data_IF_491286993940
#
_entry.id   IF_491286993940
#
_cell.length_a   1.000
_cell.length_b   1.000
_cell.length_c   1.000
_cell.angle_alpha   90.00
_cell.angle_beta   90.00
_cell.angle_gamma   90.00
#
_symmetry.space_group_name_H-M   'P 1'
#
loop_
_entity.id
_entity.type
_entity.pdbx_description
1 polymer ?
#
# COMPACT_ATOMS: atom_id res chain seq x y z
N UNK A 1 5.72 8.44 -8.04
CA UNK A 1 4.56 7.32 -8.73
C UNK A 1 4.07 8.76 -9.39
N UNK A 2 4.08 9.79 -9.42
CA UNK A 2 3.52 10.47 -10.93
C UNK A 2 4.51 10.67 -11.85
N UNK A 3 4.93 10.05 -12.26
CA UNK A 3 6.39 10.31 -13.67
C UNK A 3 5.46 9.43 -14.90
N UNK A 4 4.67 8.36 -14.22
CA UNK A 4 4.76 6.81 -15.71
C UNK A 4 3.38 6.97 -16.51
N UNK A 5 2.71 8.54 -16.56
CA UNK A 5 1.38 7.91 -17.02
C UNK A 5 0.69 8.86 -18.27
N UNK A 6 1.53 8.33 -19.44
CA UNK A 6 0.73 8.82 -20.73
C UNK A 6 0.66 8.24 -21.73
N UNK A 7 0.22 6.73 -21.33
CA UNK A 7 -0.04 6.02 -22.45
C UNK A 7 -0.94 4.58 -22.11
N UNK A 8 -1.51 4.56 -20.85
CA UNK A 8 -2.62 3.33 -21.00
C UNK A 8 -4.20 4.15 -20.17
N UNK A 9 -4.40 4.11 -21.05
CA UNK A 9 -6.51 4.68 -20.98
C UNK A 9 -7.06 3.44 -20.96
N UNK A 10 -6.91 2.83 -19.56
CA UNK A 10 -7.85 1.61 -19.59
C UNK A 10 -8.84 1.40 -18.38
N UNK A 11 -7.85 2.06 -17.95
CA UNK A 11 -8.47 2.10 -16.04
C UNK A 11 -8.62 3.55 -16.03
N UNK A 12 -10.02 4.06 -15.46
CA UNK A 12 -10.79 5.34 -15.33
C UNK A 12 -10.31 5.62 -13.99
N UNK A 13 -9.45 4.77 -13.56
CA UNK A 13 -8.78 5.16 -11.92
C UNK A 13 -8.42 7.21 -11.60
N UNK A 14 -8.53 8.17 -13.25
CA UNK A 14 -7.93 9.45 -12.88
C UNK A 14 -9.24 10.05 -13.35
N UNK A 15 -10.13 9.85 -13.32
CA UNK A 15 -11.44 10.35 -13.50
C UNK A 15 -12.14 11.35 -12.65
N UNK A 16 -11.68 10.28 -11.29
CA UNK A 16 -11.90 10.84 -10.00
C UNK A 16 -10.65 11.36 -9.17
N UNK A 17 -9.76 12.39 -9.78
CA UNK A 17 -9.15 13.20 -9.37
C UNK A 17 -9.02 14.49 -8.39
N UNK A 18 -9.82 14.05 -7.21
CA UNK A 18 -9.91 14.87 -6.58
C UNK A 18 -8.29 15.49 -5.68
N UNK A 19 -8.75 16.52 -5.13
CA UNK A 19 -7.41 17.43 -4.51
C UNK A 19 -7.39 16.43 -3.20
N UNK A 20 -8.57 15.74 -2.47
CA UNK A 20 -8.11 15.26 -1.10
C UNK A 20 -7.18 13.53 -1.76
N UNK A 21 -7.71 12.96 -2.93
CA UNK A 21 -6.88 12.53 -2.95
C UNK A 21 -5.15 11.76 -3.47
N UNK A 22 -4.80 12.91 -4.06
CA UNK A 22 -3.69 13.19 -3.97
C UNK A 22 -2.35 13.81 -3.24
N UNK A 23 -3.63 14.16 -2.21
CA UNK A 23 -2.89 15.30 -0.82
C UNK A 23 -2.74 13.75 0.08
N UNK A 24 -4.10 12.77 -0.24
CA UNK A 24 -3.41 11.34 0.97
C UNK A 24 -2.25 10.58 0.80
N UNK A 25 -1.80 10.98 -0.81
CA UNK A 25 -0.55 10.26 -1.69
C UNK A 25 0.56 10.63 -1.31
N UNK A 26 0.30 11.96 -1.31
CA UNK A 26 1.72 12.90 -1.13
C UNK A 26 2.01 12.39 0.08
N UNK A 27 1.40 12.52 1.14
CA UNK A 27 1.63 12.56 2.82
C UNK A 27 1.78 10.92 2.83
N UNK A 28 1.41 9.98 2.34
CA UNK A 28 1.95 8.43 2.11
C UNK A 28 3.55 8.51 2.09
N UNK A 29 3.86 9.04 0.72
CA UNK A 29 4.91 9.22 -0.06
C UNK A 29 6.12 9.96 0.60
N UNK A 30 5.36 10.94 1.58
CA UNK A 30 6.54 11.79 2.64
C UNK A 30 6.66 11.71 4.17
N UNK A 31 5.29 11.52 4.31
CA UNK A 31 5.29 11.77 5.96
C UNK A 31 5.29 9.69 6.33
N UNK A 32 4.22 8.79 6.08
CA UNK A 32 4.45 7.68 6.60
C UNK A 32 5.36 6.73 5.99
N UNK A 33 5.97 6.80 4.73
CA UNK A 33 6.99 6.19 4.37
C UNK A 33 8.47 6.54 5.06
N UNK A 34 8.59 7.63 5.21
CA UNK A 34 9.33 8.15 6.48
C UNK A 34 9.95 7.55 7.79
N UNK A 35 8.23 7.35 8.04
CA UNK A 35 7.88 6.74 9.58
C UNK A 35 8.09 4.82 9.70
N UNK A 36 7.66 4.42 8.24
CA UNK A 36 7.20 2.94 8.35
C UNK A 36 9.00 2.40 7.74
N UNK A 37 10.11 3.17 7.22
CA UNK A 37 10.91 2.96 7.15
C UNK A 37 11.98 2.82 8.29
N UNK A 38 11.74 3.81 9.30
CA UNK A 38 12.30 3.68 10.61
C UNK A 38 12.03 2.88 11.31
N UNK A 39 10.66 2.38 11.61
CA UNK A 39 10.25 1.01 11.89
C UNK A 39 10.58 -0.33 11.42
N UNK A 40 10.44 -0.21 10.22
CA UNK A 40 11.01 -1.87 9.68
C UNK A 40 12.45 -1.75 10.14
N UNK A 41 13.19 -0.98 9.98
CA UNK A 41 14.92 -1.33 9.83
C UNK A 41 15.38 -0.20 11.37
N UNK A 42 14.59 -0.43 12.49
CA UNK A 42 14.91 0.07 14.24
C UNK A 42 16.21 -0.02 14.11
N UNK A 43 17.00 -0.82 14.21
CA UNK A 43 18.54 -0.77 14.43
C UNK A 43 19.20 -0.20 13.62
N UNK A 44 18.80 0.24 12.98
CA UNK A 44 19.84 1.79 12.16
C UNK A 44 19.26 2.72 12.61
N UNK A 45 18.60 2.86 13.40
CA UNK A 45 17.97 4.20 14.11
C UNK A 45 17.88 3.90 15.94
N UNK A 46 18.96 3.73 16.32
CA UNK A 46 19.27 4.28 17.89
C UNK A 46 18.36 5.48 18.69
N UNK A 47 18.23 6.14 17.73
CA UNK A 47 17.84 7.45 18.48
C UNK A 47 16.37 6.94 19.29
N UNK A 48 15.51 6.24 18.66
CA UNK A 48 14.05 6.04 19.46
C UNK A 48 14.13 4.26 19.71
N UNK A 49 12.96 4.12 20.15
CA UNK A 49 12.27 2.99 19.78
C UNK A 49 11.77 2.99 19.01
N UNK A 50 11.52 0.94 18.53
CA UNK A 50 11.13 0.66 17.56
C UNK A 50 9.09 0.45 17.77
N UNK A 51 8.70 0.77 19.10
CA UNK A 51 7.14 1.23 19.71
C UNK A 51 7.46 2.94 18.61
N UNK A 52 8.26 3.58 19.34
CA UNK A 52 8.30 5.07 19.29
C UNK A 52 7.93 4.92 17.46
N UNK A 53 8.31 4.53 16.92
CA UNK A 53 8.41 4.65 15.17
C UNK A 53 6.98 4.14 14.78
N UNK A 54 6.29 2.96 15.46
CA UNK A 54 5.39 2.09 15.11
C UNK A 54 4.27 3.37 15.31
N UNK A 55 4.40 4.10 16.75
CA UNK A 55 3.25 4.99 16.87
C UNK A 55 3.34 6.02 16.45
N UNK A 56 4.41 7.20 15.84
CA UNK A 56 4.40 7.49 14.60
C UNK A 56 3.77 7.46 12.99
N UNK A 57 4.19 6.06 12.30
CA UNK A 57 3.39 5.69 11.55
C UNK A 57 2.17 4.80 11.60
N UNK A 58 1.63 4.88 13.21
CA UNK A 58 0.16 4.72 13.30
C UNK A 58 -0.57 5.83 13.41
N UNK A 59 -0.01 6.69 13.40
CA UNK A 59 -0.77 8.34 13.06
C UNK A 59 -1.81 8.64 11.78
N UNK A 60 -0.59 7.94 10.98
CA UNK A 60 -1.18 8.29 9.08
C UNK A 60 -2.12 6.72 9.29
N UNK A 61 -1.78 6.04 9.39
CA UNK A 61 -2.62 4.45 9.74
C UNK A 61 -4.49 4.57 10.01
N UNK A 62 -4.23 4.98 11.44
CA UNK A 62 -5.34 5.63 12.26
C UNK A 62 -6.33 6.27 11.33
N UNK A 63 -5.99 7.45 10.45
CA UNK A 63 -6.91 8.27 9.70
C UNK A 63 -7.05 7.74 8.21
N UNK A 64 -6.61 6.72 7.69
CA UNK A 64 -7.12 5.68 7.01
C UNK A 64 -7.98 4.60 7.40
N UNK A 65 -7.93 4.13 8.41
CA UNK A 65 -8.80 3.18 9.17
C UNK A 65 -9.86 4.28 9.85
N UNK A 66 -9.64 5.27 10.15
CA UNK A 66 -10.94 6.06 10.05
C UNK A 66 -11.96 6.27 8.87
N UNK A 67 -11.04 6.52 7.61
CA UNK A 67 -11.67 6.93 6.64
C UNK A 67 -12.23 5.23 5.69
N UNK A 68 -11.84 3.98 6.07
CA UNK A 68 -12.61 2.95 6.11
C UNK A 68 -13.57 2.45 6.69
N UNK A 69 -13.90 3.00 7.96
CA UNK A 69 -15.19 2.69 8.41
C UNK A 69 -16.49 3.49 8.12
N UNK A 70 -16.12 4.76 7.29
CA UNK A 70 -17.52 4.63 6.43
C UNK A 70 -16.97 4.44 5.19
N UNK A 71 -16.74 4.18 4.68
CA UNK A 71 -16.22 3.95 2.79
C UNK A 71 -15.78 2.20 2.98
N UNK A 72 -16.37 1.81 2.06
CA UNK A 72 -15.58 0.60 1.76
C UNK A 72 -14.13 0.73 0.87
N UNK A 73 -13.62 1.71 0.12
CA UNK A 73 -12.49 1.49 -0.07
C UNK A 73 -11.56 2.97 0.53
N UNK A 74 -10.55 3.42 0.24
CA UNK A 74 -10.01 4.63 1.01
C UNK A 74 -10.91 5.92 0.97
N UNK A 75 -11.73 6.34 -0.07
CA UNK A 75 -12.44 7.83 -0.59
C UNK A 75 -14.07 7.25 -0.90
N UNK A 76 -14.42 5.93 -1.29
CA UNK A 76 -15.53 5.76 -2.02
C UNK A 76 -16.05 4.50 -1.59
N UNK A 77 -17.00 3.75 -2.36
CA UNK A 77 -17.04 2.26 -2.48
C UNK A 77 -16.40 1.67 -3.84
N UNK A 78 -15.79 2.39 -4.47
CA UNK A 78 -15.16 2.01 -5.52
C UNK A 78 -13.67 1.92 -5.44
N UNK A 79 -13.05 1.38 -5.95
CA UNK A 79 -11.35 1.54 -5.92
C UNK A 79 -10.88 2.61 -6.50
N UNK A 80 -10.14 3.27 -6.06
CA UNK A 80 -9.08 4.66 -6.22
C UNK A 80 -7.79 4.53 -6.35
N UNK A 81 -7.03 5.08 -7.54
CA UNK A 81 -5.92 5.41 -7.18
C UNK A 81 -5.41 5.74 -6.11
N UNK A 82 -5.67 6.05 -4.77
CA UNK A 82 -5.33 6.34 -3.60
C UNK A 82 -5.05 4.81 -2.73
N UNK A 83 -6.08 4.00 -3.17
CA UNK A 83 -6.18 2.15 -2.73
C UNK A 83 -4.59 1.92 -3.75
N UNK A 84 -4.35 1.70 -4.57
CA UNK A 84 -3.27 1.10 -5.36
C UNK A 84 -2.18 1.62 -5.06
N UNK A 85 -1.75 2.88 -4.55
CA UNK A 85 -0.46 3.68 -4.12
C UNK A 85 -0.08 3.38 -2.76
N UNK A 86 -1.35 3.30 -1.67
CA UNK A 86 -1.00 3.29 -0.17
C UNK A 86 -0.96 1.29 0.18
N UNK A 87 -1.46 0.58 -0.91
CA UNK A 87 -1.29 -0.63 -0.87
C UNK A 87 0.07 -1.33 -0.10
N UNK A 88 1.14 -1.19 -1.31
CA UNK A 88 2.15 -1.83 -1.39
C UNK A 88 3.05 -1.00 0.37
N UNK A 89 2.37 0.10 0.80
CA UNK A 89 3.18 0.29 2.07
C UNK A 89 2.69 -0.11 2.91
N UNK A 90 0.99 -0.51 2.92
CA UNK A 90 0.49 -1.01 4.07
C UNK A 90 0.83 -2.63 4.37
N UNK A 91 1.04 -3.12 3.33
CA UNK A 91 1.39 -4.68 3.13
C UNK A 91 3.09 -4.73 3.48
N UNK A 92 3.96 -3.64 3.31
CA UNK A 92 5.27 -3.67 4.24
C UNK A 92 5.08 -3.30 5.71
N UNK A 93 4.26 -2.38 6.31
CA UNK A 93 4.03 -2.38 7.30
C UNK A 93 3.45 -3.63 8.09
N UNK A 94 2.82 -4.47 7.63
CA UNK A 94 1.58 -5.79 8.02
C UNK A 94 2.83 -6.56 8.23
N UNK A 95 3.62 -6.83 7.27
CA UNK A 95 4.79 -7.71 7.01
C UNK A 95 5.79 -7.72 8.31
N UNK A 96 5.69 -6.24 9.41
CA UNK A 96 7.12 -6.30 10.28
C UNK A 96 5.93 -6.87 11.36
N UNK A 97 4.57 -6.63 11.85
CA UNK A 97 3.99 -7.70 12.62
C UNK A 97 2.72 -7.34 12.36
N UNK A 98 1.61 -8.58 11.80
CA UNK A 98 0.47 -8.74 11.63
C UNK A 98 -0.70 -8.53 12.48
N UNK A 99 0.11 -9.37 14.30
CA UNK A 99 -0.75 -8.75 14.99
C UNK A 99 -1.16 -7.97 15.41
N UNK A 100 -0.12 -6.94 15.81
CA UNK A 100 -0.50 -5.66 16.30
C UNK A 100 -1.30 -5.09 15.36
N UNK A 101 -1.03 -4.68 14.00
CA UNK A 101 -1.78 -4.51 13.18
C UNK A 101 -3.21 -4.68 12.88
N UNK A 102 -3.83 -5.79 13.10
CA UNK A 102 -4.77 -6.86 12.95
C UNK A 102 -5.70 -5.98 14.21
N UNK A 103 -5.06 -5.91 15.82
CA UNK A 103 -5.50 -5.05 17.23
C UNK A 103 -5.92 -3.90 17.11
N UNK A 104 -5.22 -3.09 16.14
CA UNK A 104 -5.00 -1.60 16.41
C UNK A 104 -6.07 -0.94 15.28
N UNK A 105 -5.87 -2.14 14.35
CA UNK A 105 -6.68 -1.35 12.82
C UNK A 105 -7.74 -2.10 12.02
N UNK A 106 -8.36 -2.47 12.78
CA UNK A 106 -9.61 -3.46 12.47
C UNK A 106 -10.17 -3.01 11.24
N UNK A 107 -10.63 -1.95 10.49
CA UNK A 107 -11.10 -1.57 9.04
C UNK A 107 -9.98 -1.75 7.95
N UNK A 108 -8.73 -1.14 8.64
CA UNK A 108 -8.01 -1.21 7.42
C UNK A 108 -7.28 -2.45 7.35
N UNK A 109 -7.21 -3.66 8.36
CA UNK A 109 -7.42 -4.95 8.34
C UNK A 109 -8.30 -5.43 7.14
N UNK A 110 -9.46 -5.28 7.46
CA UNK A 110 -10.62 -5.74 6.37
C UNK A 110 -10.30 -5.25 5.13
N UNK A 111 -9.86 -4.12 4.76
CA UNK A 111 -9.55 -3.53 3.20
C UNK A 111 -8.30 -3.94 2.80
N UNK A 112 -7.19 -4.43 3.79
CA UNK A 112 -5.84 -5.01 3.19
C UNK A 112 -6.08 -6.50 2.94
N UNK A 113 -6.88 -7.43 3.64
CA UNK A 113 -7.73 -8.95 3.30
C UNK A 113 -8.50 -9.03 2.01
N UNK A 114 -8.82 -7.75 2.24
CA UNK A 114 -10.20 -7.94 0.91
C UNK A 114 -9.29 -7.44 -0.48
N UNK A 115 -8.20 -6.99 -0.80
CA UNK A 115 -7.25 -6.45 -1.84
C UNK A 115 -6.21 -7.53 -2.21
N UNK A 116 -5.85 -8.48 -0.57
CA UNK A 116 -4.57 -9.64 -0.93
C UNK A 116 -5.15 -10.45 -1.30
N UNK A 117 -6.31 -10.77 -1.17
CA UNK A 117 -7.24 -12.32 -1.60
C UNK A 117 -8.00 -12.05 -2.81
N UNK A 118 -7.87 -11.04 -3.10
CA UNK A 118 -8.53 -10.68 -4.66
C UNK A 118 -7.77 -11.29 -5.76
N UNK A 119 -8.27 -11.83 -6.31
CA UNK A 119 -7.70 -12.80 -7.88
C UNK A 119 -6.79 -11.79 -8.64
N UNK A 120 -7.43 -10.62 -9.16
CA UNK A 120 -6.44 -9.64 -9.31
C UNK A 120 -5.22 -9.38 -8.75
N UNK A 121 -5.41 -9.00 -7.58
CA UNK A 121 -3.96 -9.25 -6.75
C UNK A 121 -3.02 -10.53 -7.10
N UNK A 122 -3.25 -11.36 -6.61
CA UNK A 122 -3.14 -12.60 -7.12
C UNK A 122 -2.09 -12.92 -8.63
N UNK A 123 -2.93 -12.67 -9.80
CA UNK A 123 -2.12 -13.21 -10.85
C UNK A 123 -1.10 -11.76 -11.27
N UNK A 124 -0.91 -10.91 -10.60
CA UNK A 124 -0.04 -9.82 -10.38
C UNK A 124 1.36 -9.82 -9.62
N UNK A 125 0.71 -10.57 -8.56
CA UNK A 125 2.03 -11.17 -7.62
C UNK A 125 2.88 -13.24 -7.82
N UNK A 126 2.42 -13.35 -8.88
CA UNK A 126 2.99 -14.25 -9.41
C UNK A 126 4.29 -14.35 -9.15
N UNK A 127 5.16 -15.20 -8.64
CA UNK A 127 6.81 -15.34 -8.28
C UNK A 127 6.99 -15.71 -9.63
N UNK A 128 7.99 -15.17 -10.33
CA UNK A 128 9.00 -15.59 -11.06
C UNK A 128 10.75 -15.62 -10.60
N UNK A 129 10.87 -17.37 -11.27
CA UNK A 129 12.57 -17.49 -10.41
C UNK A 129 13.16 -16.20 -10.73
N UNK A 130 14.47 -15.83 -10.21
CA UNK A 130 15.34 -15.07 -10.06
C UNK A 130 16.08 -15.27 -11.37
N UNK A 131 15.98 -14.43 -12.45
CA UNK A 131 16.94 -13.79 -13.58
C UNK A 131 18.26 -14.45 -13.36
N UNK A 132 18.49 -15.99 -14.53
CA UNK A 132 19.80 -16.16 -14.51
C UNK A 132 19.82 -16.19 -16.33
N UNK A 133 21.08 -16.01 -16.93
CA UNK A 133 21.62 -15.66 -18.07
C UNK A 133 21.14 -17.09 -19.08
N UNK A 134 21.43 -18.32 -18.45
CA UNK A 134 21.16 -19.62 -18.96
C UNK A 134 19.37 -19.95 -18.72
N UNK A 135 18.48 -19.16 -17.88
CA UNK A 135 16.97 -19.66 -18.34
C UNK A 135 16.62 -18.68 -19.73
N UNK A 136 15.72 -19.73 -20.29
CA UNK A 136 14.76 -18.99 -21.32
C UNK A 136 13.92 -17.70 -21.31
N UNK A 137 13.97 -17.07 -21.80
CA UNK A 137 13.12 -15.76 -21.69
C UNK A 137 11.47 -15.79 -21.21
N UNK A 138 11.32 -15.55 -20.49
CA UNK A 138 9.56 -15.94 -20.20
C UNK A 138 9.54 -14.57 -20.56
N UNK A 139 7.91 -14.60 -21.67
CA UNK A 139 7.04 -13.64 -21.98
C UNK A 139 6.06 -13.65 -21.00
N UNK A 140 5.27 -12.81 -20.57
CA UNK A 140 4.65 -12.82 -19.15
C UNK A 140 3.41 -12.01 -19.77
N UNK A 141 2.47 -12.57 -20.20
CA UNK A 141 1.21 -12.15 -20.82
C UNK A 141 -0.16 -11.70 -19.73
N UNK A 142 0.20 -10.59 -19.46
CA UNK A 142 -0.70 -9.40 -18.06
C UNK A 142 -1.63 -9.49 -18.98
N UNK A 143 -2.80 -10.64 -19.26
CA UNK A 143 -4.44 -10.60 -19.48
C UNK A 143 -4.93 -9.43 -18.44
N UNK A 144 -5.22 -8.04 -19.07
CA UNK A 144 -5.89 -7.10 -17.54
C UNK A 144 -7.02 -6.85 -18.22
#
# INVERSE_FOLDING_TARGET
MIWSNEKNSNFDLLSFKSKLQLDIIKRNDFYFKYWLDRYKYFDRYPDQSKEYYFEKASEFLLEINNMLKENKYILDKKIQLVDLAIFPFIRQFVNVNINLFCDKFYHLNKWYLNFSTSDRFQSIMQKYDFWDRNNKPIIVNLNF
#
